data_IF_584472510648
#
_entry.id   IF_584472510648
#
_cell.length_a   1.000
_cell.length_b   1.000
_cell.length_c   1.000
_cell.angle_alpha   90.00
_cell.angle_beta   90.00
_cell.angle_gamma   90.00
#
_symmetry.space_group_name_H-M   'P 1'
#
loop_
_entity.id
_entity.type
_entity.pdbx_description
1 polymer ?
#
# COMPACT_ATOMS: atom_id res chain seq x y z
N UNK A 1 -7.40 -20.94 -10.47
CA UNK A 1 -6.61 -19.53 -10.88
C UNK A 1 -6.02 -19.68 -9.34
N UNK A 2 -4.79 -19.08 -9.21
CA UNK A 2 -4.43 -18.68 -7.52
C UNK A 2 -3.71 -17.61 -7.87
N UNK A 3 -4.03 -16.78 -6.52
CA UNK A 3 -3.44 -15.36 -6.20
C UNK A 3 -2.13 -15.43 -5.98
N UNK A 4 -1.36 -14.88 -6.94
CA UNK A 4 -0.09 -14.89 -7.12
C UNK A 4 0.82 -14.15 -6.35
N UNK A 5 1.82 -14.54 -5.65
CA UNK A 5 2.39 -13.52 -4.34
C UNK A 5 3.90 -12.59 -5.24
N UNK A 6 3.46 -11.46 -4.73
CA UNK A 6 4.53 -10.76 -4.33
C UNK A 6 5.40 -9.63 -3.67
N UNK A 7 6.23 -9.62 -3.74
CA UNK A 7 6.83 -8.49 -2.43
C UNK A 7 7.26 -6.75 -3.00
N UNK A 8 6.47 -6.11 -2.72
CA UNK A 8 6.96 -4.67 -2.77
C UNK A 8 8.43 -3.72 -2.09
N UNK A 9 9.24 -3.60 -2.96
CA UNK A 9 10.65 -3.43 -1.79
C UNK A 9 10.24 -2.46 -0.93
N UNK A 10 9.36 -2.06 -0.69
CA UNK A 10 9.22 -1.13 0.46
C UNK A 10 8.98 -1.39 1.61
N UNK A 11 8.92 -2.90 1.59
CA UNK A 11 9.12 -3.87 3.36
C UNK A 11 10.41 -4.19 3.19
N UNK A 12 11.43 -3.70 2.43
CA UNK A 12 12.77 -3.70 2.75
C UNK A 12 13.55 -2.35 3.07
N UNK A 13 12.87 -1.01 2.66
CA UNK A 13 13.38 0.46 2.80
C UNK A 13 14.47 0.62 3.95
N UNK A 14 14.30 -0.28 5.02
CA UNK A 14 15.08 0.68 6.05
C UNK A 14 16.91 -0.68 5.57
N UNK A 15 16.24 -1.62 5.74
CA UNK A 15 17.62 -2.81 4.88
C UNK A 15 18.32 -2.04 4.08
N UNK A 16 18.01 -1.67 3.25
CA UNK A 16 18.17 -0.89 1.64
C UNK A 16 18.80 0.82 2.12
N UNK A 17 18.25 1.39 3.36
CA UNK A 17 18.70 2.63 3.79
C UNK A 17 20.18 2.22 4.90
N UNK A 18 20.52 1.16 5.34
CA UNK A 18 21.32 0.90 6.17
C UNK A 18 22.67 -0.27 4.95
N UNK A 19 22.08 0.21 3.85
CA UNK A 19 23.36 -0.48 3.20
C UNK A 19 23.27 -2.18 3.40
N UNK A 20 22.17 -2.84 4.35
CA UNK A 20 22.36 -4.62 4.10
C UNK A 20 21.54 -4.53 3.07
N UNK A 21 20.96 -4.59 2.14
CA UNK A 21 20.71 -5.73 0.70
C UNK A 21 20.55 -4.15 -0.05
N UNK A 22 20.75 -4.51 -0.91
CA UNK A 22 20.76 -4.37 -2.61
C UNK A 22 19.73 -4.64 -2.86
N UNK A 23 19.03 -4.28 -4.31
CA UNK A 23 18.12 -4.77 -5.07
C UNK A 23 18.74 -6.26 -5.59
N UNK A 24 19.22 -6.45 -6.20
CA UNK A 24 19.90 -7.58 -6.00
C UNK A 24 19.62 -8.73 -5.65
N UNK A 25 20.05 -8.32 -4.01
CA UNK A 25 19.85 -8.94 -2.44
C UNK A 25 18.20 -9.50 -2.16
N UNK A 26 17.15 -8.29 -2.56
CA UNK A 26 16.26 -8.64 -2.23
C UNK A 26 15.56 -9.33 -3.47
N UNK A 27 16.36 -9.31 -4.56
CA UNK A 27 15.34 -10.08 -5.76
C UNK A 27 15.84 -11.65 -5.42
N UNK A 28 16.97 -12.05 -4.79
CA UNK A 28 17.81 -13.17 -4.26
C UNK A 28 16.69 -13.98 -3.61
N UNK A 29 16.79 -12.94 -2.10
CA UNK A 29 15.82 -13.34 -1.14
C UNK A 29 13.98 -13.67 -1.49
N UNK A 30 13.90 -12.70 -2.79
CA UNK A 30 12.03 -13.44 -3.04
C UNK A 30 12.10 -15.01 -3.44
N UNK A 31 12.91 -15.31 -4.34
CA UNK A 31 13.46 -16.60 -5.68
C UNK A 31 13.34 -17.84 -4.08
N UNK A 32 15.15 -17.29 -3.53
CA UNK A 32 15.77 -18.53 -2.53
C UNK A 32 15.08 -18.91 -1.44
N UNK A 33 14.03 -18.12 -0.77
CA UNK A 33 13.61 -17.81 0.09
C UNK A 33 12.32 -17.76 0.68
N UNK A 34 11.52 -16.72 -0.19
CA UNK A 34 10.26 -16.47 -0.06
C UNK A 34 9.32 -17.52 -1.27
N UNK A 35 10.08 -17.82 -2.05
CA UNK A 35 9.29 -18.07 -3.41
C UNK A 35 8.45 -17.87 -3.86
N UNK A 36 8.64 -16.86 -4.07
CA UNK A 36 7.33 -15.54 -4.97
C UNK A 36 8.66 -15.14 -6.03
N UNK A 37 7.90 -14.75 -6.80
CA UNK A 37 7.79 -14.36 -8.45
C UNK A 37 7.66 -12.94 -8.60
N UNK A 38 6.71 -12.03 -8.04
CA UNK A 38 6.27 -10.88 -8.23
C UNK A 38 7.32 -9.75 -7.79
N UNK A 39 7.35 -8.48 -8.16
CA UNK A 39 8.58 -7.51 -7.90
C UNK A 39 7.29 -6.37 -7.86
N UNK A 40 7.71 -5.43 -7.04
CA UNK A 40 7.22 -3.87 -6.86
C UNK A 40 8.09 -3.30 -5.94
N UNK A 41 7.93 -1.70 -6.71
CA UNK A 41 9.73 -0.83 -6.81
C UNK A 41 9.37 0.38 -6.55
N UNK A 42 9.44 0.80 -5.15
CA UNK A 42 9.29 2.61 -5.60
C UNK A 42 10.71 3.12 -6.39
N UNK A 43 10.07 4.02 -8.03
CA UNK A 43 11.05 4.36 -8.46
C UNK A 43 12.00 5.62 -8.07
N UNK A 44 12.09 6.23 -6.91
CA UNK A 44 12.84 7.15 -6.74
C UNK A 44 14.03 6.30 -5.95
N UNK A 45 13.38 5.26 -4.89
CA UNK A 45 14.02 4.64 -4.18
C UNK A 45 14.63 3.70 -4.65
N UNK A 46 14.53 3.05 -5.45
CA UNK A 46 15.36 1.70 -6.11
C UNK A 46 15.99 1.90 -7.60
N UNK A 47 15.59 3.12 -8.05
CA UNK A 47 16.24 3.22 -9.59
C UNK A 47 17.06 4.50 -9.76
N UNK A 48 18.61 4.36 -9.56
CA UNK A 48 19.61 5.28 -9.74
C UNK A 48 19.54 6.18 -11.03
N UNK A 49 19.13 7.65 -10.82
CA UNK A 49 19.25 8.35 -11.53
C UNK A 49 18.01 8.62 -12.31
N UNK A 50 16.69 8.06 -11.48
CA UNK A 50 15.31 8.35 -11.81
C UNK A 50 15.37 9.86 -12.03
N UNK A 51 14.45 9.74 -13.12
CA UNK A 51 13.79 9.36 -14.12
C UNK A 51 14.17 8.54 -15.47
N UNK A 52 15.76 8.97 -15.32
CA UNK A 52 16.47 8.88 -16.42
C UNK A 52 17.71 8.04 -15.99
N UNK A 53 17.44 6.46 -15.91
CA UNK A 53 18.45 5.92 -15.38
C UNK A 53 19.15 5.34 -16.60
N UNK A 54 20.54 4.89 -16.24
CA UNK A 54 21.32 4.72 -17.22
C UNK A 54 20.94 3.27 -17.89
N UNK A 55 21.47 3.09 -19.59
CA UNK A 55 21.53 1.93 -20.33
C UNK A 55 21.76 0.37 -19.67
N UNK A 56 22.65 0.96 -19.12
CA UNK A 56 23.72 -0.36 -18.03
C UNK A 56 22.26 -0.86 -16.90
N UNK A 57 22.18 0.19 -16.14
CA UNK A 57 21.12 -0.30 -15.00
C UNK A 57 19.95 -1.08 -15.45
N UNK A 58 19.27 -1.02 -16.66
CA UNK A 58 18.28 -0.91 -17.09
C UNK A 58 18.27 -2.50 -17.72
N UNK A 59 19.78 -2.85 -18.20
CA UNK A 59 20.36 -4.00 -18.58
C UNK A 59 20.49 -5.01 -17.71
N UNK A 60 21.04 -4.50 -16.35
CA UNK A 60 21.27 -5.11 -15.19
C UNK A 60 20.11 -5.43 -14.62
N UNK A 61 19.08 -4.69 -14.60
CA UNK A 61 17.61 -4.68 -14.46
C UNK A 61 17.09 -5.97 -14.84
N UNK A 62 16.85 -5.65 -16.00
CA UNK A 62 16.62 -7.28 -17.28
C UNK A 62 17.09 -8.69 -16.85
N UNK A 63 18.24 -7.97 -16.48
CA UNK A 63 19.08 -10.00 -16.05
C UNK A 63 18.77 -10.38 -15.21
N UNK A 64 18.97 -9.34 -14.24
CA UNK A 64 18.41 -10.08 -12.92
C UNK A 64 16.51 -10.18 -12.54
N UNK A 65 16.10 -10.01 -13.72
CA UNK A 65 14.57 -10.18 -13.62
C UNK A 65 14.76 -11.80 -14.07
N UNK A 66 15.59 -11.95 -15.19
CA UNK A 66 15.77 -13.07 -15.72
C UNK A 66 16.11 -14.04 -15.20
N UNK A 67 17.02 -13.62 -14.49
CA UNK A 67 18.18 -14.94 -13.58
C UNK A 67 17.50 -15.47 -12.16
N UNK A 68 16.24 -14.67 -11.90
CA UNK A 68 15.56 -15.05 -10.57
C UNK A 68 13.98 -15.72 -11.35
N UNK A 69 13.68 -15.26 -12.57
CA UNK A 69 12.18 -15.68 -12.82
C UNK A 69 11.34 -14.62 -12.26
N UNK A 70 11.76 -13.67 -12.21
CA UNK A 70 10.73 -12.68 -11.92
C UNK A 70 10.01 -11.61 -12.67
N UNK A 71 8.76 -11.44 -12.22
CA UNK A 71 8.14 -10.33 -12.91
C UNK A 71 7.99 -9.10 -12.06
N UNK A 72 8.13 -8.25 -13.39
CA UNK A 72 7.71 -6.94 -12.96
C UNK A 72 6.44 -6.99 -12.62
N UNK A 73 6.16 -6.54 -11.66
CA UNK A 73 4.07 -6.09 -11.31
C UNK A 73 4.50 -4.50 -11.68
N UNK A 74 4.68 -3.83 -10.38
CA UNK A 74 4.15 -2.40 -10.19
C UNK A 74 5.59 -1.55 -10.11
N UNK A 75 5.81 0.01 -10.83
CA UNK A 75 6.52 0.49 -10.48
C UNK A 75 5.66 1.64 -9.70
N UNK A 76 6.10 1.70 -8.36
CA UNK A 76 5.19 2.89 -7.69
C UNK A 76 6.04 4.20 -7.42
N UNK A 77 5.06 5.09 -7.83
CA UNK A 77 5.34 6.68 -8.32
C UNK A 77 4.63 7.17 -7.12
N UNK A 78 5.62 8.59 -6.95
CA UNK A 78 4.68 9.86 -6.24
C UNK A 78 5.08 10.96 -6.97
N UNK A 79 4.12 11.85 -6.12
CA UNK A 79 4.10 12.75 -7.17
C UNK A 79 4.02 13.45 -5.58
N UNK A 80 5.14 14.33 -5.62
CA UNK A 80 5.45 15.53 -4.92
C UNK A 80 5.45 16.88 -5.45
N UNK A 81 4.19 17.29 -4.87
CA UNK A 81 3.48 18.70 -5.93
C UNK A 81 4.39 19.56 -4.80
N UNK A 82 5.43 19.63 -3.94
CA UNK A 82 5.95 20.65 -3.74
C UNK A 82 7.80 20.58 -4.18
N UNK A 83 7.57 19.95 -5.08
CA UNK A 83 8.76 19.62 -5.86
C UNK A 83 9.43 20.89 -6.63
N UNK A 84 9.04 21.81 -6.79
CA UNK A 84 8.94 23.37 -7.72
C UNK A 84 9.53 24.00 -6.63
N UNK A 85 10.27 24.78 -6.92
CA UNK A 85 10.87 26.07 -5.90
C UNK A 85 9.92 27.39 -5.60
N UNK A 86 9.65 27.45 -6.80
CA UNK A 86 8.72 28.89 -6.95
C UNK A 86 7.23 28.79 -7.19
N UNK A 87 6.47 27.60 -7.09
CA UNK A 87 5.35 27.14 -7.31
C UNK A 87 4.94 25.71 -7.08
N UNK A 88 3.59 25.57 -6.54
CA UNK A 88 2.64 24.10 -6.16
C UNK A 88 2.70 23.39 -7.77
N UNK A 89 3.22 22.32 -8.28
CA UNK A 89 2.72 21.86 -9.50
C UNK A 89 1.54 21.72 -9.63
N UNK A 90 1.04 21.88 -11.08
CA UNK A 90 -0.05 22.14 -11.43
C UNK A 90 -0.37 20.64 -12.27
N UNK A 91 -1.51 20.21 -12.65
CA UNK A 91 -1.83 19.46 -13.09
C UNK A 91 -1.33 19.19 -14.66
N UNK A 92 -0.90 19.79 -15.27
CA UNK A 92 -0.22 19.34 -16.59
C UNK A 92 1.30 19.15 -16.40
N UNK A 93 1.89 19.75 -15.09
CA UNK A 93 3.11 19.07 -14.64
C UNK A 93 3.23 17.66 -14.08
N UNK A 94 2.05 17.82 -13.23
CA UNK A 94 1.88 16.19 -12.77
C UNK A 94 1.65 15.18 -14.15
N UNK A 95 0.75 15.62 -15.39
CA UNK A 95 0.99 15.05 -16.18
C UNK A 95 1.83 14.51 -16.97
N UNK A 96 2.80 15.31 -17.18
CA UNK A 96 4.18 15.03 -17.78
C UNK A 96 5.26 13.66 -16.54
N UNK A 97 5.09 14.00 -15.94
CA UNK A 97 5.81 13.08 -14.61
C UNK A 97 4.89 11.91 -14.57
N UNK A 98 3.82 11.43 -14.56
CA UNK A 98 3.33 10.14 -14.62
C UNK A 98 3.46 9.63 -16.44
N UNK A 99 4.32 10.36 -17.27
CA UNK A 99 4.87 10.11 -18.66
C UNK A 99 5.85 9.67 -18.42
N UNK A 100 6.66 9.94 -18.14
CA UNK A 100 8.55 9.80 -17.55
C UNK A 100 8.16 8.38 -16.64
N UNK A 101 6.95 8.42 -15.75
CA UNK A 101 7.24 6.83 -14.99
C UNK A 101 6.73 5.73 -15.80
N UNK A 102 5.38 6.66 -16.84
CA UNK A 102 5.02 5.56 -17.67
C UNK A 102 6.22 4.79 -18.80
N UNK A 103 6.81 5.45 -19.23
CA UNK A 103 7.95 5.16 -20.13
C UNK A 103 9.35 4.33 -19.09
N UNK A 104 9.35 4.65 -17.83
CA UNK A 104 9.96 3.86 -16.81
C UNK A 104 10.05 2.26 -16.90
N UNK A 105 8.69 2.47 -16.42
CA UNK A 105 8.09 1.11 -16.24
C UNK A 105 7.67 0.63 -18.05
N UNK A 106 7.75 0.98 -18.52
CA UNK A 106 7.84 0.31 -19.97
C UNK A 106 9.09 -0.15 -19.90
N UNK A 107 10.04 0.38 -19.76
CA UNK A 107 11.58 -0.23 -20.25
C UNK A 107 12.11 -0.74 -19.15
N UNK A 108 11.73 -0.71 -18.23
CA UNK A 108 11.62 -2.17 -16.97
C UNK A 108 10.74 -3.29 -17.11
N UNK A 109 10.02 -3.16 -17.98
CA UNK A 109 9.04 -4.38 -18.33
C UNK A 109 7.92 -4.32 -17.32
N UNK A 110 7.24 -3.44 -16.76
CA UNK A 110 6.43 -3.41 -15.88
C UNK A 110 5.03 -3.13 -16.25
N UNK A 111 4.19 -3.95 -15.93
CA UNK A 111 2.43 -3.75 -16.58
C UNK A 111 1.73 -2.35 -15.71
N UNK A 112 2.39 -2.03 -14.95
CA UNK A 112 1.10 -0.66 -14.57
C UNK A 112 2.15 -0.07 -14.00
N UNK A 113 2.19 1.26 -13.65
CA UNK A 113 2.55 2.42 -12.19
C UNK A 113 1.27 2.27 -11.33
N UNK A 114 2.01 2.38 -10.18
CA UNK A 114 1.14 2.62 -9.12
C UNK A 114 1.13 3.90 -8.67
N UNK A 115 0.02 5.03 -8.12
CA UNK A 115 0.24 6.40 -8.09
C UNK A 115 -0.95 6.81 -6.81
N UNK A 116 -0.57 7.01 -6.09
CA UNK A 116 -1.49 7.45 -4.78
C UNK A 116 -2.60 8.18 -5.20
N UNK A 117 -3.90 7.38 -4.43
CA UNK A 117 -5.08 8.13 -4.36
C UNK A 117 -5.25 9.33 -4.25
N UNK A 118 -5.92 9.71 -5.05
CA UNK A 118 -6.00 11.37 -5.05
C UNK A 118 -5.30 12.08 -6.58
N UNK A 119 -4.87 11.37 -6.91
CA UNK A 119 -4.48 11.80 -8.32
C UNK A 119 -5.59 12.34 -9.21
N UNK A 120 -5.63 13.83 -9.78
CA UNK A 120 -7.13 14.14 -10.09
C UNK A 120 -7.54 13.43 -11.64
N UNK A 121 -8.43 12.70 -12.16
CA UNK A 121 -8.67 11.93 -13.44
C UNK A 121 -8.42 13.05 -14.58
N UNK A 122 -8.57 14.24 -14.31
CA UNK A 122 -7.78 15.00 -14.98
C UNK A 122 -6.56 14.76 -15.75
N UNK A 123 -5.70 14.35 -14.55
CA UNK A 123 -3.78 13.87 -14.85
C UNK A 123 -3.98 12.66 -15.36
N UNK A 124 -4.61 11.91 -15.15
CA UNK A 124 -4.81 10.36 -15.58
C UNK A 124 -5.13 10.86 -17.11
N UNK A 125 -6.01 11.64 -17.65
CA UNK A 125 -6.72 11.31 -18.79
C UNK A 125 -5.75 12.09 -19.59
N UNK A 126 -5.04 13.55 -19.29
CA UNK A 126 -3.79 13.74 -20.01
C UNK A 126 -2.41 12.83 -20.24
N UNK A 127 -2.54 11.64 -19.22
CA UNK A 127 -1.18 10.85 -19.57
C UNK A 127 -1.86 9.71 -20.25
N UNK A 128 -3.11 9.36 -20.47
CA UNK A 128 -3.75 8.47 -21.35
C UNK A 128 -2.93 7.67 -22.64
N UNK A 129 -2.79 9.01 -23.40
CA UNK A 129 -2.09 8.31 -24.77
C UNK A 129 -1.05 7.58 -24.35
N UNK A 130 -0.24 8.56 -23.75
CA UNK A 130 0.79 7.52 -23.66
C UNK A 130 1.05 6.21 -22.96
N UNK A 131 0.11 5.91 -22.00
CA UNK A 131 -0.47 4.47 -21.07
C UNK A 131 -0.62 3.97 -22.48
N UNK A 132 -1.52 4.26 -22.85
CA UNK A 132 -2.36 3.17 -24.25
C UNK A 132 -1.21 3.23 -25.31
N UNK A 133 -0.11 4.07 -25.76
CA UNK A 133 1.16 3.73 -26.51
C UNK A 133 2.13 2.49 -26.32
N UNK A 134 2.03 2.81 -24.42
CA UNK A 134 3.60 1.85 -24.23
C UNK A 134 2.92 0.42 -23.50
N UNK A 135 1.60 0.08 -24.17
CA UNK A 135 1.06 -0.76 -22.95
C UNK A 135 1.18 -0.79 -21.60
N UNK A 136 1.25 0.39 -20.85
CA UNK A 136 1.62 0.35 -19.39
C UNK A 136 0.24 1.24 -18.83
N UNK A 137 -0.03 0.72 -17.62
CA UNK A 137 -1.68 0.76 -17.40
C UNK A 137 -1.35 1.73 -16.03
N UNK A 138 -2.53 2.71 -15.75
CA UNK A 138 -2.08 3.47 -14.44
C UNK A 138 -2.96 2.99 -13.61
N UNK A 139 -2.47 2.79 -12.33
CA UNK A 139 -3.20 2.15 -11.21
C UNK A 139 -2.94 3.16 -9.98
N UNK A 140 -4.54 3.34 -9.34
CA UNK A 140 -4.57 4.50 -8.40
C UNK A 140 -5.03 3.28 -7.07
N UNK A 141 -3.86 3.34 -6.07
CA UNK A 141 -3.76 2.59 -4.68
C UNK A 141 -5.01 3.31 -4.09
N UNK A 142 -5.97 2.69 -3.69
CA UNK A 142 -7.01 2.80 -2.99
C UNK A 142 -6.78 2.86 -1.30
N UNK A 143 -5.59 3.81 -0.88
CA UNK A 143 -5.42 3.66 0.76
C UNK A 143 -6.07 4.38 1.72
N UNK A 144 -6.22 3.70 3.02
CA UNK A 144 -7.03 4.26 4.24
C UNK A 144 -6.71 5.61 4.09
N UNK A 145 -7.91 6.79 4.70
CA UNK A 145 -9.27 6.42 4.81
C UNK A 145 -10.00 6.56 3.56
N UNK A 146 -9.23 6.12 2.50
CA UNK A 146 -10.37 6.36 1.08
C UNK A 146 -11.31 5.38 1.10
N UNK A 147 -12.91 5.44 0.72
CA UNK A 147 -13.45 4.20 0.81
C UNK A 147 -13.59 3.78 -0.52
N UNK A 148 -13.95 2.52 -0.76
CA UNK A 148 -14.30 2.44 -2.12
C UNK A 148 -16.04 2.60 -2.75
N UNK A 149 -17.07 2.79 -1.55
CA UNK A 149 -18.25 3.31 -1.80
C UNK A 149 -17.99 4.58 -1.32
N UNK A 150 -18.85 5.71 -1.82
CA UNK A 150 -19.06 6.98 -2.17
C UNK A 150 -19.18 7.33 0.06
N UNK A 151 -18.00 7.64 0.24
CA UNK A 151 -18.47 8.56 1.25
C UNK A 151 -18.06 10.01 1.34
N UNK A 152 -19.31 10.82 1.44
CA UNK A 152 -18.70 12.38 1.19
C UNK A 152 -18.57 12.98 2.29
N UNK A 153 -18.26 12.94 3.66
CA UNK A 153 -17.86 13.11 4.74
C UNK A 153 -16.92 13.07 4.87
N UNK A 154 -15.94 12.32 3.43
CA UNK A 154 -13.63 12.27 3.89
C UNK A 154 -13.74 13.35 2.79
N UNK A 155 -13.49 14.31 3.43
CA UNK A 155 -12.71 15.54 2.99
C UNK A 155 -10.71 15.92 2.94
N UNK A 156 -10.44 16.82 2.11
CA UNK A 156 -9.45 17.13 2.56
C UNK A 156 -7.86 16.56 2.40
N UNK A 157 -7.99 15.14 2.20
CA UNK A 157 -6.53 14.76 1.81
C UNK A 157 -5.53 14.88 0.87
N UNK A 158 -6.39 14.05 -0.37
CA UNK A 158 -5.12 14.61 -1.13
C UNK A 158 -5.29 14.83 -2.86
N UNK A 159 -7.08 14.65 -2.59
CA UNK A 159 -7.90 15.41 -3.77
C UNK A 159 -8.83 16.35 -2.73
N UNK A 160 -9.67 16.42 -3.90
CA UNK A 160 -11.04 17.64 -3.75
C UNK A 160 -12.24 17.27 -2.98
N UNK A 161 -12.10 15.70 -3.73
CA UNK A 161 -13.46 15.11 -3.33
C UNK A 161 -13.13 12.94 -3.08
N UNK A 162 -12.12 13.12 -2.25
CA UNK A 162 -11.72 11.78 -1.74
C UNK A 162 -12.68 10.76 -1.28
N UNK A 163 -13.40 10.76 -0.88
CA UNK A 163 -14.87 10.42 -0.70
C UNK A 163 -15.28 9.47 -1.79
N UNK A 164 -15.58 9.89 -2.99
CA UNK A 164 -15.78 9.72 -4.27
C UNK A 164 -14.86 9.16 -5.19
N UNK A 165 -13.91 9.62 -5.29
CA UNK A 165 -12.79 9.44 -5.88
C UNK A 165 -12.92 8.46 -6.78
N UNK A 166 -12.63 6.97 -5.79
CA UNK A 166 -12.69 5.82 -6.63
C UNK A 166 -13.70 5.46 -7.64
N UNK A 167 -15.41 5.74 -7.03
CA UNK A 167 -15.78 5.59 -8.23
C UNK A 167 -16.44 6.79 -9.40
N UNK A 168 -15.51 7.66 -9.26
CA UNK A 168 -15.61 9.28 -10.16
C UNK A 168 -14.86 8.32 -11.18
N UNK A 169 -13.28 7.69 -10.75
CA UNK A 169 -12.27 7.15 -11.68
C UNK A 169 -13.35 5.58 -12.46
N UNK A 170 -14.01 5.11 -11.77
CA UNK A 170 -14.60 4.03 -12.24
C UNK A 170 -15.70 5.01 -13.19
N UNK A 171 -16.59 5.80 -13.13
CA UNK A 171 -17.43 6.25 -14.27
C UNK A 171 -16.30 6.91 -15.51
N UNK A 172 -15.62 7.21 -14.80
CA UNK A 172 -14.01 7.21 -16.24
C UNK A 172 -13.72 6.60 -17.15
N UNK A 173 -13.63 5.09 -16.39
CA UNK A 173 -13.04 3.74 -17.04
C UNK A 173 -14.41 3.35 -18.10
N UNK A 174 -15.46 3.65 -17.51
CA UNK A 174 -16.86 3.66 -18.16
C UNK A 174 -16.95 3.99 -19.22
N UNK A 175 -16.73 5.85 -19.01
CA UNK A 175 -17.16 6.53 -20.17
C UNK A 175 -16.09 6.42 -21.42
N UNK A 176 -15.07 5.96 -20.72
CA UNK A 176 -13.83 6.61 -21.69
C UNK A 176 -13.31 4.71 -22.47
N UNK A 177 -14.14 3.90 -22.22
CA UNK A 177 -14.22 2.58 -22.30
C UNK A 177 -12.07 1.65 -22.15
N UNK A 178 -11.69 2.65 -21.33
CA UNK A 178 -9.88 2.35 -21.31
C UNK A 178 -9.90 1.08 -20.58
N UNK A 179 -8.58 0.46 -21.26
CA UNK A 179 -8.36 -0.74 -19.95
C UNK A 179 -7.02 -0.80 -19.36
N UNK A 180 -6.44 1.16 -19.62
CA UNK A 180 -5.40 1.39 -18.95
C UNK A 180 -5.38 2.02 -17.60
N UNK A 181 -6.56 2.22 -16.97
CA UNK A 181 -6.95 3.13 -16.22
C UNK A 181 -7.99 1.81 -14.96
N UNK A 182 -7.21 1.88 -13.71
CA UNK A 182 -7.77 0.54 -12.99
C UNK A 182 -7.11 1.12 -11.59
N UNK A 183 -6.89 -0.08 -10.35
CA UNK A 183 -6.76 0.15 -9.17
C UNK A 183 -5.98 -0.74 -8.76
N UNK A 184 -5.06 -0.46 -7.25
CA UNK A 184 -4.36 -1.17 -6.16
C UNK A 184 -5.01 -1.34 -5.05
N UNK A 185 -5.98 -2.01 -4.60
CA UNK A 185 -6.50 -1.94 -3.34
C UNK A 185 -5.56 -2.00 -2.56
N UNK A 186 -5.41 -1.02 -1.24
CA UNK A 186 -4.73 -1.18 -0.34
C UNK A 186 -5.24 -2.59 1.03
N UNK A 187 -4.34 -3.45 1.48
CA UNK A 187 -5.43 -4.05 2.79
C UNK A 187 -5.73 -3.03 3.87
N UNK A 188 -4.96 -2.10 3.86
CA UNK A 188 -5.07 -0.69 4.97
C UNK A 188 -6.83 -0.35 5.24
N UNK A 189 -7.15 -0.39 3.95
CA UNK A 189 -8.58 -0.15 3.83
C UNK A 189 -9.68 -1.10 4.46
N UNK A 190 -9.35 -2.43 4.55
CA UNK A 190 -10.22 -3.50 5.50
C UNK A 190 -9.87 -3.44 6.53
N UNK A 191 -9.31 -2.99 7.78
CA UNK A 191 -8.97 -3.48 8.50
C UNK A 191 -9.91 -3.16 9.92
N UNK A 192 -9.97 -3.99 10.68
CA UNK A 192 -11.65 -4.55 11.47
C UNK A 192 -11.03 -3.08 12.63
N UNK A 193 -9.98 -2.84 12.98
CA UNK A 193 -9.17 -2.04 14.66
C UNK A 193 -8.08 -1.52 14.28
N UNK A 194 -7.57 -0.66 15.07
CA UNK A 194 -6.13 -0.10 15.25
C UNK A 194 -4.87 -1.20 14.95
N UNK A 195 -3.99 -0.76 14.36
CA UNK A 195 -2.39 -1.92 14.46
C UNK A 195 -2.00 -1.55 15.77
N UNK A 196 -1.81 -3.00 16.27
CA UNK A 196 -1.22 -3.64 17.23
C UNK A 196 -0.05 -2.63 18.00
N UNK A 197 0.95 -2.47 17.05
CA UNK A 197 2.32 -1.92 17.00
C UNK A 197 1.93 -0.43 17.33
N UNK A 198 1.55 0.42 16.56
CA UNK A 198 0.73 1.59 17.00
C UNK A 198 0.04 1.89 18.31
N UNK A 199 -0.98 0.93 18.74
CA UNK A 199 -1.55 1.04 19.67
C UNK A 199 -0.24 0.74 21.35
N UNK A 200 0.17 0.03 20.95
CA UNK A 200 1.70 -0.34 21.99
C UNK A 200 2.23 0.79 22.28
N UNK A 201 3.23 1.28 21.18
CA UNK A 201 3.58 2.62 21.15
C UNK A 201 3.04 3.57 21.75
N UNK A 202 1.50 4.10 21.11
CA UNK A 202 1.24 5.28 22.52
C UNK A 202 0.48 5.01 23.61
N UNK A 203 0.31 3.74 23.94
CA UNK A 203 0.39 3.41 25.55
C UNK A 203 1.50 3.14 26.10
N UNK A 204 2.55 3.05 26.03
CA UNK A 204 4.29 3.17 26.23
C UNK A 204 4.07 4.56 26.61
N UNK A 205 3.78 5.61 25.34
CA UNK A 205 4.58 7.14 25.78
C UNK A 205 3.52 8.11 26.13
N UNK A 206 2.05 7.59 26.26
CA UNK A 206 0.78 7.78 27.02
C UNK A 206 1.43 8.60 28.48
N UNK A 207 0.77 10.06 28.99
CA UNK A 207 1.27 10.26 30.36
C UNK A 207 0.31 9.93 31.45
N UNK A 208 -0.97 9.33 31.47
CA UNK A 208 -1.76 8.78 32.37
C UNK A 208 -1.54 7.27 32.03
N UNK A 209 -0.27 6.92 32.66
CA UNK A 209 -0.18 5.53 32.75
C UNK A 209 -1.10 4.38 33.36
N UNK A 210 -2.25 5.19 34.56
CA UNK A 210 -2.76 4.48 34.76
C UNK A 210 -4.10 4.34 33.88
N UNK A 211 -4.43 4.71 32.94
CA UNK A 211 -5.30 4.63 31.98
C UNK A 211 -4.62 3.73 30.96
N UNK A 212 -3.34 4.06 30.65
CA UNK A 212 -2.78 3.30 29.78
C UNK A 212 -2.49 1.82 30.12
N UNK A 213 -2.57 1.05 31.52
CA UNK A 213 -2.86 0.06 32.07
C UNK A 213 -4.35 -0.19 32.05
N UNK A 214 -5.18 0.40 32.16
CA UNK A 214 -6.56 0.22 32.23
C UNK A 214 -7.06 -0.09 30.32
N UNK A 215 -6.90 0.31 29.48
CA UNK A 215 -6.80 0.09 28.36
C UNK A 215 -5.81 -1.41 27.94
N UNK A 216 -4.67 -1.51 28.26
CA UNK A 216 -3.79 -2.54 28.10
C UNK A 216 -5.03 -3.83 28.75
N UNK A 217 -5.63 -3.79 29.97
CA UNK A 217 -6.51 -4.75 30.67
C UNK A 217 -7.61 -4.75 29.69
N UNK A 218 -8.24 -3.65 28.71
CA UNK A 218 -9.69 -4.03 28.18
C UNK A 218 -8.54 -4.38 27.03
N UNK A 219 -7.62 -4.68 26.28
CA UNK A 219 -7.41 -5.16 25.14
C UNK A 219 -7.59 -6.86 25.06
N UNK A 220 -6.80 -7.13 26.48
CA UNK A 220 -7.02 -8.68 26.73
C UNK A 220 -8.71 -9.38 26.76
N UNK A 221 -9.42 -8.31 27.16
CA UNK A 221 -10.54 -8.63 27.15
C UNK A 221 -11.70 -8.75 26.17
N UNK A 222 -11.20 -8.16 24.99
CA UNK A 222 -12.17 -7.94 23.76
C UNK A 222 -11.32 -8.12 22.61
N UNK A 223 -11.97 -8.31 21.22
CA UNK A 223 -11.87 -8.41 20.24
C UNK A 223 -11.13 -7.21 19.48
N UNK A 224 -10.13 -7.19 18.45
CA UNK A 224 -9.58 -6.05 18.22
C UNK A 224 -10.57 -5.23 17.50
N UNK A 225 -11.75 -5.64 16.82
CA UNK A 225 -12.77 -4.95 15.97
C UNK A 225 -13.67 -4.17 17.01
N UNK A 226 -13.90 -4.92 18.35
CA UNK A 226 -14.49 -3.97 19.31
C UNK A 226 -13.87 -3.17 19.83
N UNK A 227 -12.76 -2.96 20.05
CA UNK A 227 -11.34 -2.31 20.94
C UNK A 227 -11.81 -0.75 21.11
N UNK A 228 -12.37 -0.14 19.94
CA UNK A 228 -12.24 1.00 19.79
C UNK A 228 -13.48 1.26 20.35
N UNK A 229 -14.68 0.77 20.26
CA UNK A 229 -16.11 1.13 20.60
C UNK A 229 -16.24 1.02 22.04
N UNK A 230 -15.42 -0.01 22.85
CA UNK A 230 -15.30 -0.17 24.11
C UNK A 230 -14.55 0.81 25.01
N UNK A 231 -12.79 1.06 24.31
CA UNK A 231 -12.32 2.50 24.53
C UNK A 231 -13.08 3.45 24.73
N UNK A 232 -13.92 3.73 23.46
CA UNK A 232 -14.78 5.13 23.21
C UNK A 232 -15.71 4.92 24.35
N UNK A 233 -16.63 3.86 24.60
CA UNK A 233 -17.51 3.76 25.89
C UNK A 233 -17.29 3.91 27.30
N UNK A 234 -15.52 3.25 27.51
CA UNK A 234 -14.91 3.40 28.77
C UNK A 234 -14.12 4.42 29.48
N UNK A 235 -13.74 5.24 28.06
CA UNK A 235 -12.50 5.92 28.61
C UNK A 235 -12.68 7.19 27.41
N UNK A 236 -13.22 7.25 26.47
CA UNK A 236 -13.43 8.85 25.73
C UNK A 236 -13.30 10.27 26.20
N UNK A 237 -13.71 10.70 27.33
CA UNK A 237 -13.74 11.34 28.03
C UNK A 237 -12.05 11.65 28.63
N UNK A 238 -11.43 10.62 27.98
CA UNK A 238 -9.81 10.89 29.40
C UNK A 238 -9.38 10.86 28.52
N UNK A 239 -9.32 10.59 27.08
CA UNK A 239 -8.41 10.50 25.90
C UNK A 239 -8.06 11.50 25.17
N UNK A 240 -6.98 12.24 25.10
CA UNK A 240 -6.14 13.44 24.33
C UNK A 240 -7.23 13.12 22.57
N UNK A 241 -7.39 14.19 22.11
CA UNK A 241 -7.13 13.81 20.48
C UNK A 241 -6.53 13.17 19.90
N UNK A 242 -5.38 13.12 20.29
CA UNK A 242 -4.31 12.07 19.51
C UNK A 242 -4.28 10.77 19.85
N UNK A 243 -4.23 10.42 20.90
CA UNK A 243 -4.99 9.21 21.68
C UNK A 243 -6.01 8.71 20.76
N UNK A 244 -7.29 9.11 20.94
CA UNK A 244 -8.09 8.81 19.75
C UNK A 244 -7.78 8.60 18.46
N UNK A 245 -6.99 9.22 17.68
CA UNK A 245 -6.64 8.67 16.42
C UNK A 245 -6.22 7.35 16.20
N UNK A 246 -5.41 7.10 17.07
CA UNK A 246 -4.78 5.66 17.09
C UNK A 246 -5.93 5.01 17.69
N UNK A 247 -6.48 5.01 18.44
CA UNK A 247 -7.76 4.09 19.11
C UNK A 247 -8.97 3.93 18.53
N UNK A 248 -9.69 4.94 18.11
CA UNK A 248 -10.66 5.04 17.01
C UNK A 248 -10.77 4.51 15.45
N UNK A 249 -10.26 3.74 15.31
CA UNK A 249 -10.44 3.00 14.00
C UNK A 249 -12.06 2.70 13.52
N UNK A 250 -12.11 2.96 12.00
CA UNK A 250 -13.04 2.53 11.91
C UNK A 250 -13.02 1.99 10.18
N UNK A 251 -13.52 0.80 10.17
CA UNK A 251 -13.30 0.41 9.03
C UNK A 251 -13.48 1.06 7.54
N UNK A 252 -12.82 1.19 6.44
CA UNK A 252 -13.28 2.36 5.73
C UNK A 252 -13.59 1.81 4.19
N UNK A 253 -13.49 0.26 3.95
CA UNK A 253 -14.03 -0.40 2.73
C UNK A 253 -14.63 -2.11 3.66
N UNK A 254 -15.59 -2.58 3.19
CA UNK A 254 -15.70 -3.49 3.41
C UNK A 254 -15.42 -5.02 2.61
N UNK A 255 -14.99 -6.13 3.00
CA UNK A 255 -14.31 -7.04 1.86
C UNK A 255 -15.58 -6.81 0.58
N UNK A 256 -16.39 -7.29 0.83
CA UNK A 256 -17.33 -7.38 -0.35
C UNK A 256 -17.52 -6.12 -1.36
N UNK A 257 -17.18 -4.84 -0.91
CA UNK A 257 -17.04 -3.74 -1.50
C UNK A 257 -15.78 -3.92 -2.71
N UNK A 258 -14.77 -4.61 -1.97
CA UNK A 258 -14.25 -5.24 -3.98
C UNK A 258 -14.99 -5.26 -5.16
N UNK A 259 -15.59 -6.12 -4.73
CA UNK A 259 -16.65 -6.65 -6.51
C UNK A 259 -17.10 -5.17 -7.28
N UNK A 260 -17.24 -4.70 -6.53
CA UNK A 260 -17.45 -3.16 -7.43
C UNK A 260 -16.28 -2.31 -8.66
N UNK A 261 -15.05 -3.09 -7.94
CA UNK A 261 -13.99 -2.68 -8.83
C UNK A 261 -12.52 -3.65 -9.07
N UNK A 262 -13.55 -4.99 -9.17
CA UNK A 262 -12.29 -5.90 -9.02
C UNK A 262 -12.06 -5.76 -10.56
N UNK A 263 -13.07 -5.68 -11.65
CA UNK A 263 -12.51 -6.16 -12.98
C UNK A 263 -11.48 -4.69 -13.14
N UNK A 264 -10.92 -3.94 -12.16
CA UNK A 264 -10.18 -2.49 -12.63
C UNK A 264 -9.29 -2.89 -11.68
N UNK A 265 -8.92 -3.95 -10.71
CA UNK A 265 -8.25 -4.43 -9.92
C UNK A 265 -6.54 -5.00 -11.10
N UNK A 266 -5.59 -4.30 -10.51
CA UNK A 266 -4.05 -5.14 -11.48
C UNK A 266 -3.54 -5.62 -10.78
N UNK A 267 -3.38 -4.99 -9.31
CA UNK A 267 -2.27 -5.85 -7.75
C UNK A 267 -3.52 -5.28 -6.69
N UNK A 268 -2.79 -6.08 -5.64
CA UNK A 268 -2.87 -5.36 -4.34
C UNK A 268 -1.74 -5.66 -3.42
N UNK A 269 -1.66 -4.13 -2.29
CA UNK A 269 -0.84 -4.08 -1.57
C UNK A 269 -1.47 -4.67 -0.53
N UNK A 270 -0.59 -6.33 -0.27
CA UNK A 270 -0.71 -6.82 0.96
C UNK A 270 0.17 -6.14 1.87
N UNK A 271 -1.00 -5.44 3.01
CA UNK A 271 -0.17 -4.45 4.21
C UNK A 271 -0.15 -5.49 5.15
N UNK A 272 0.68 -5.07 5.75
CA UNK A 272 1.49 -5.59 7.27
C UNK A 272 1.87 -4.60 7.51
N UNK A 273 1.70 -4.92 9.55
CA UNK A 273 2.05 -4.05 10.32
C UNK A 273 2.95 -4.95 11.80
N UNK A 274 1.94 -6.00 11.50
CA UNK A 274 2.72 -6.73 12.89
C UNK A 274 2.43 -8.38 12.47
N UNK A 275 2.93 -8.93 11.97
CA UNK A 275 2.71 -10.22 11.68
C UNK A 275 2.61 -11.31 13.27
N UNK A 276 1.91 -12.06 13.97
CA UNK A 276 2.03 -12.90 15.39
C UNK A 276 1.55 -13.95 14.06
N UNK A 277 2.33 -15.04 15.23
CA UNK A 277 2.07 -16.42 14.55
C UNK A 277 0.61 -16.67 15.43
N UNK A 278 0.07 -17.94 15.05
CA UNK A 278 -1.24 -17.97 15.02
C UNK A 278 -1.10 -19.43 16.46
N UNK A 279 -1.78 -18.58 17.50
CA UNK A 279 -1.58 -19.91 18.55
C UNK A 279 -2.05 -21.63 17.83
N UNK A 280 -1.07 -22.44 18.12
CA UNK A 280 -0.94 -23.64 17.99
C UNK A 280 -0.99 -24.38 16.67
N UNK A 281 -0.81 -23.07 15.72
CA UNK A 281 -0.20 -23.34 14.11
C UNK A 281 0.94 -22.72 13.98
N UNK A 282 2.56 -23.38 14.06
CA UNK A 282 3.26 -23.32 14.21
C UNK A 282 4.48 -22.67 13.07
N UNK A 283 4.88 -21.47 12.28
CA UNK A 283 5.25 -21.57 10.93
C UNK A 283 4.33 -20.68 10.30
N UNK A 284 2.40 -20.48 11.10
CA UNK A 284 1.91 -19.65 10.03
C UNK A 284 1.51 -18.33 11.06
N UNK A 285 1.34 -17.05 10.12
CA UNK A 285 1.12 -16.35 10.95
C UNK A 285 -0.22 -15.13 10.09
N UNK A 286 -0.80 -14.49 10.94
CA UNK A 286 -1.64 -13.38 11.25
C UNK A 286 -1.32 -11.76 10.59
N UNK A 287 -1.57 -10.73 10.30
CA UNK A 287 -1.83 -9.83 10.54
C UNK A 287 -3.43 -9.30 11.59
N UNK A 288 -3.48 -9.01 12.75
CA UNK A 288 -4.62 -9.82 13.35
C UNK A 288 -5.37 -8.60 13.19
N UNK A 289 -4.51 -7.47 12.63
CA UNK A 289 -5.93 -5.65 12.07
C UNK A 289 -6.72 -5.68 11.15
N UNK A 290 -5.81 -7.10 10.20
CA UNK A 290 -6.32 -6.90 8.74
C UNK A 290 -6.83 -8.14 8.38
N UNK A 291 -8.34 -7.94 7.65
CA UNK A 291 -9.48 -9.15 6.84
C UNK A 291 -8.80 -9.97 5.82
N UNK A 292 -7.51 -10.41 5.96
CA UNK A 292 -7.17 -11.42 4.90
C UNK A 292 -7.73 -12.19 4.74
N UNK A 293 -8.12 -13.17 5.12
CA UNK A 293 -9.13 -14.39 5.11
C UNK A 293 -10.64 -13.59 4.27
N UNK A 294 -11.21 -13.14 4.46
CA UNK A 294 -12.73 -12.38 3.89
C UNK A 294 -12.27 -11.50 2.39
N UNK A 295 -11.25 -10.67 2.85
CA UNK A 295 -10.84 -10.75 1.41
C UNK A 295 -10.35 -11.74 0.38
N UNK A 296 -9.54 -12.56 1.00
CA UNK A 296 -9.07 -13.36 -0.20
C UNK A 296 -10.31 -14.47 -0.72
N UNK A 297 -11.19 -14.59 0.12
CA UNK A 297 -12.70 -15.28 0.16
C UNK A 297 -13.38 -14.78 -0.95
N UNK A 298 -13.11 -13.42 -0.85
CA UNK A 298 -13.87 -12.55 -2.06
C UNK A 298 -13.32 -12.76 -3.71
N UNK A 299 -11.75 -12.64 -3.23
CA UNK A 299 -11.14 -12.56 -5.01
C UNK A 299 -10.97 -14.19 -5.48
N UNK A 300 -11.41 -15.46 -4.74
CA UNK A 300 -11.07 -16.29 -5.30
C UNK A 300 -12.88 -16.89 -5.41
N UNK A 301 -14.04 -16.53 -5.14
CA UNK A 301 -15.04 -16.73 -5.33
C UNK A 301 -15.51 -16.02 -6.81
N UNK A 302 -14.55 -14.92 -6.99
CA UNK A 302 -14.59 -13.82 -8.38
C UNK A 302 -13.33 -14.48 -9.41
N UNK A 303 -12.98 -15.65 -9.04
CA UNK A 303 -11.56 -16.01 -9.77
C UNK A 303 -10.17 -14.65 -10.06
N UNK A 304 -10.14 -14.10 -9.39
CA UNK A 304 -9.56 -13.03 -9.40
C UNK A 304 -7.86 -14.17 -9.47
N UNK A 305 -6.82 -13.36 -10.33
CA UNK A 305 -5.66 -14.26 -10.72
C UNK A 305 -4.48 -13.42 -10.24
N UNK A 306 -4.92 -12.22 -10.50
CA UNK A 306 -3.86 -10.76 -10.10
C UNK A 306 -2.54 -11.41 -9.31
N UNK A 307 -1.62 -10.13 -8.92
CA UNK A 307 -0.42 -10.90 -8.00
C UNK A 307 -1.15 -9.92 -6.23
N UNK A 308 -0.84 -10.38 -5.20
CA UNK A 308 -1.08 -9.59 -3.97
C UNK A 308 0.67 -9.29 -3.21
N UNK A 309 1.17 -8.25 -3.61
CA UNK A 309 2.48 -7.97 -3.44
C UNK A 309 2.60 -7.21 -1.31
N UNK A 310 3.13 -7.87 -1.11
CA UNK A 310 3.43 -7.65 -0.14
C UNK A 310 4.18 -6.32 0.76
N UNK A 311 3.62 -5.71 1.40
CA UNK A 311 4.10 -4.10 1.64
C UNK A 311 4.18 -4.24 3.13
N UNK A 312 5.49 -4.57 3.89
CA UNK A 312 5.16 -4.05 5.02
C UNK A 312 5.53 -3.04 6.06
N UNK A 313 4.99 -1.83 7.06
CA UNK A 313 4.71 -0.79 7.25
C UNK A 313 5.26 -1.11 8.73
N UNK A 314 5.16 -2.14 10.05
CA UNK A 314 5.56 -2.04 10.69
C UNK A 314 6.97 -1.27 11.21
N UNK A 315 7.70 -1.35 10.43
CA UNK A 315 9.14 -0.37 10.77
C UNK A 315 9.11 0.94 11.47
N UNK A 316 7.86 1.57 11.19
CA UNK A 316 7.52 2.83 11.50
C UNK A 316 6.94 2.98 13.07
N UNK A 317 6.80 2.36 13.36
CA UNK A 317 6.57 1.86 14.65
C UNK A 317 7.81 1.29 15.66
N UNK A 318 8.91 1.40 15.12
CA UNK A 318 10.08 0.38 15.64
C UNK A 318 11.47 1.41 15.30
N UNK A 319 11.18 2.55 14.64
CA UNK A 319 12.09 3.66 14.72
C UNK A 319 13.05 4.15 15.95
N UNK A 320 12.59 3.63 17.21
CA UNK A 320 13.80 3.96 18.48
C UNK A 320 14.61 2.60 18.65
N UNK A 321 14.53 1.35 17.56
CA UNK A 321 15.38 -0.12 17.97
C UNK A 321 16.36 0.40 17.19
N UNK A 322 17.64 -0.37 17.60
CA UNK A 322 18.72 -0.29 17.10
C UNK A 322 18.99 -0.87 15.69
N UNK A 323 20.09 -0.71 14.83
CA UNK A 323 20.11 -1.21 13.66
C UNK A 323 20.08 -2.50 13.21
N UNK A 324 20.51 -3.36 14.71
CA UNK A 324 20.40 -4.91 14.68
C UNK A 324 18.93 -5.56 14.41
N UNK A 325 18.22 -4.52 15.44
CA UNK A 325 16.39 -5.28 15.18
C UNK A 325 15.59 -5.10 13.93
N UNK A 326 16.49 -4.43 12.87
CA UNK A 326 15.61 -4.41 11.66
C UNK A 326 15.70 -5.48 10.34
N UNK A 327 17.01 -6.08 10.54
CA UNK A 327 17.43 -7.43 10.11
C UNK A 327 16.91 -8.84 10.11
N UNK A 328 16.35 -8.89 11.11
CA UNK A 328 15.81 -10.18 11.15
C UNK A 328 14.02 -10.19 11.21
N UNK A 329 13.54 -9.16 10.76
CA UNK A 329 12.23 -8.84 10.63
C UNK A 329 11.45 -8.84 9.08
#
# INVERSE_FOLDING_TARGET
MAIKRGVSFYSYQQAQYFGKMDYHDMCKELHDNLKCDGVEIINEATVPGYPFPSRAFLADWANTMARYDLTPVALDCFLDTMRFRDHVMNKAEAAELIKLDLQLAHDMGFKHIRTMTGLPVEVTERALDTAVKLDVKIAWEIHAPIPIRPNPEIKGLFCDSPGTAVMDTVEFIKKTGTKHVGFVPDMGIFARGPHLDSVERMLRDMKDQGLASEITALMKEVSLGELSTEVEKKFGGRLSEEEKRTLMWKMHAAPEDLELILPYVFSIHGKCHDMTEIPGKPGQYEEPALLYEEVIEVLKKNNWDGYMCTEFEGQRSRQERTMDDFVDE
#
